data_IF_571544050095
#
_entry.id   IF_571544050095
#
_cell.length_a   1.000
_cell.length_b   1.000
_cell.length_c   1.000
_cell.angle_alpha   90.00
_cell.angle_beta   90.00
_cell.angle_gamma   90.00
#
_symmetry.space_group_name_H-M   'P 1'
#
loop_
_entity.id
_entity.type
_entity.pdbx_description
1 polymer ?
#
# COMPACT_ATOMS: atom_id res chain seq x y z
N UNK A 1 -6.36 11.43 -28.96
CA UNK A 1 -7.09 11.21 -28.04
C UNK A 1 -6.32 9.84 -27.31
N UNK A 2 -6.31 10.16 -25.33
CA UNK A 2 -5.52 9.47 -24.65
C UNK A 2 -6.94 8.55 -24.37
N UNK A 3 -7.28 7.22 -24.47
CA UNK A 3 -7.95 6.40 -23.28
C UNK A 3 -7.12 6.07 -22.56
N UNK A 4 -8.18 5.93 -21.65
CA UNK A 4 -7.45 5.13 -20.20
C UNK A 4 -8.52 3.90 -19.89
N UNK A 5 -8.06 2.78 -20.02
CA UNK A 5 -8.39 1.83 -19.67
C UNK A 5 -7.81 0.93 -18.57
N UNK A 6 -8.82 0.61 -17.76
CA UNK A 6 -8.87 -0.34 -15.98
C UNK A 6 -8.81 -1.80 -16.74
N UNK A 7 -6.95 -2.51 -16.28
CA UNK A 7 -7.33 -3.91 -16.30
C UNK A 7 -6.85 -4.25 -15.23
N UNK A 8 -7.30 -5.81 -14.68
CA UNK A 8 -6.70 -6.41 -13.50
C UNK A 8 -5.66 -7.06 -13.84
N UNK A 9 -4.41 -7.52 -13.08
CA UNK A 9 -3.46 -8.48 -13.05
C UNK A 9 -4.00 -9.40 -12.21
N UNK A 10 -4.14 -10.50 -13.11
CA UNK A 10 -4.35 -12.28 -12.53
C UNK A 10 -3.77 -12.48 -11.96
N UNK A 11 -2.27 -12.18 -12.03
CA UNK A 11 -1.10 -13.38 -11.71
C UNK A 11 0.17 -13.85 -12.74
N UNK A 12 -0.56 -13.31 -14.20
CA UNK A 12 -0.51 -14.14 -15.54
C UNK A 12 -0.28 -12.99 -16.47
N UNK A 13 -1.85 -12.37 -16.71
CA UNK A 13 -2.13 -11.50 -17.49
C UNK A 13 -2.80 -10.39 -17.12
N UNK A 14 -2.39 -9.09 -17.86
CA UNK A 14 -3.40 -8.04 -17.64
C UNK A 14 -4.98 -8.72 -18.25
N UNK A 15 -5.99 -8.27 -17.46
CA UNK A 15 -7.59 -8.56 -17.98
C UNK A 15 -8.08 -7.16 -18.20
N UNK A 16 -8.12 -6.75 -19.39
CA UNK A 16 -8.85 -6.06 -19.85
C UNK A 16 -10.30 -5.51 -19.51
N UNK A 17 -10.69 -4.55 -18.27
CA UNK A 17 -12.61 -4.90 -17.70
C UNK A 17 -13.44 -4.36 -18.75
N UNK A 18 -13.05 -3.56 -19.86
CA UNK A 18 -13.65 -3.28 -20.81
C UNK A 18 -13.08 -3.31 -22.29
N UNK A 19 -14.11 -3.84 -23.36
CA UNK A 19 -13.11 -4.29 -25.26
C UNK A 19 -12.33 -3.49 -25.05
N UNK A 20 -11.26 -3.20 -25.72
CA UNK A 20 -10.23 -1.83 -26.54
C UNK A 20 -11.02 -1.73 -27.46
N UNK A 21 -11.22 -0.43 -28.00
CA UNK A 21 -11.99 -0.81 -29.17
C UNK A 21 -10.58 0.60 -30.20
N UNK A 22 -9.79 -0.43 -30.56
CA UNK A 22 -8.98 0.37 -31.63
C UNK A 22 -8.90 -0.34 -33.36
N UNK A 23 -8.19 0.43 -34.07
CA UNK A 23 -8.17 -0.07 -35.38
C UNK A 23 -6.85 -1.09 -35.28
N UNK A 24 -6.96 -1.72 -36.29
CA UNK A 24 -5.58 -2.73 -36.73
C UNK A 24 -4.78 -2.13 -37.10
N UNK A 25 -3.77 -2.33 -36.51
CA UNK A 25 -2.48 -1.93 -36.36
C UNK A 25 -1.86 -0.55 -35.26
N UNK A 26 -2.98 -0.01 -34.66
CA UNK A 26 -2.74 0.95 -33.50
C UNK A 26 -1.66 0.72 -32.59
N UNK A 27 -0.73 1.13 -32.83
CA UNK A 27 0.20 1.18 -31.64
C UNK A 27 -0.17 1.98 -30.24
N UNK A 28 0.06 0.90 -29.49
CA UNK A 28 -0.38 1.36 -27.83
C UNK A 28 0.88 1.69 -26.97
N UNK A 29 0.31 2.38 -25.98
CA UNK A 29 1.60 2.55 -25.10
C UNK A 29 1.19 2.35 -23.67
N UNK A 30 1.57 1.14 -22.57
CA UNK A 30 1.23 0.77 -21.86
C UNK A 30 2.22 1.36 -20.39
N UNK A 31 1.73 1.76 -19.41
CA UNK A 31 1.84 2.40 -18.52
C UNK A 31 1.47 1.65 -16.97
N UNK A 32 2.54 0.93 -16.42
CA UNK A 32 2.36 -0.11 -15.32
C UNK A 32 3.14 0.58 -14.30
N UNK A 33 2.04 1.12 -13.63
CA UNK A 33 2.21 1.46 -11.63
C UNK A 33 2.22 1.06 -10.76
N UNK A 34 3.52 0.78 -10.34
CA UNK A 34 2.68 0.18 -8.99
C UNK A 34 2.93 0.79 -7.97
N UNK A 35 2.02 0.40 -6.94
CA UNK A 35 1.98 1.56 -5.71
C UNK A 35 2.68 0.49 -4.86
N UNK A 36 3.60 0.62 -4.83
CA UNK A 36 4.48 -0.13 -3.47
C UNK A 36 4.13 -0.12 -2.69
N UNK A 37 3.68 -1.16 -1.79
CA UNK A 37 2.70 -0.82 -0.26
C UNK A 37 3.55 -0.17 0.62
N UNK A 38 3.50 0.80 1.05
CA UNK A 38 3.76 1.62 1.71
C UNK A 38 4.83 0.80 2.67
N UNK A 39 5.42 0.63 3.47
CA UNK A 39 6.28 -0.41 4.51
C UNK A 39 5.69 0.09 5.18
N UNK A 40 4.74 -0.31 6.29
CA UNK A 40 3.91 0.07 7.42
C UNK A 40 5.19 -0.21 8.34
N UNK A 41 6.38 1.08 8.54
CA UNK A 41 7.18 0.72 9.82
C UNK A 41 6.43 0.49 10.91
N UNK A 42 6.24 -1.06 11.50
CA UNK A 42 6.21 -0.97 12.79
C UNK A 42 6.19 -0.54 13.80
N UNK A 43 4.75 0.11 14.16
CA UNK A 43 4.64 1.29 15.51
C UNK A 43 5.52 0.24 16.38
N UNK A 44 6.67 0.93 16.91
CA UNK A 44 7.49 0.81 18.18
C UNK A 44 6.23 0.97 19.29
N UNK A 45 5.54 -0.24 19.69
CA UNK A 45 5.00 -0.70 20.62
C UNK A 45 6.02 -1.04 21.77
N UNK A 46 6.56 0.16 22.51
CA UNK A 46 7.43 -0.35 23.79
C UNK A 46 8.07 1.24 24.77
N UNK A 47 6.96 1.56 25.45
CA UNK A 47 7.79 1.51 27.09
C UNK A 47 6.38 1.77 28.06
N UNK A 48 6.87 1.28 28.50
CA UNK A 48 6.02 1.05 30.36
C UNK A 48 5.65 1.94 31.00
N UNK A 49 5.00 2.55 31.65
CA UNK A 49 4.66 3.48 32.56
C UNK A 49 5.64 3.48 33.37
N UNK A 50 5.93 4.89 34.00
CA UNK A 50 6.98 5.07 34.63
C UNK A 50 6.33 3.84 36.42
N UNK A 51 7.29 3.82 36.75
CA UNK A 51 6.92 2.99 38.21
C UNK A 51 6.30 4.14 39.26
N UNK A 52 5.62 4.69 39.70
CA UNK A 52 5.58 4.90 41.25
C UNK A 52 6.21 4.43 42.22
N UNK A 53 7.48 5.23 42.61
CA UNK A 53 7.99 4.82 43.77
C UNK A 53 7.00 5.76 44.81
N UNK A 54 6.26 5.01 45.45
CA UNK A 54 5.77 5.55 46.59
C UNK A 54 7.33 5.66 47.96
N UNK A 55 7.66 6.34 48.55
CA UNK A 55 8.59 6.70 49.58
C UNK A 55 7.74 6.37 50.97
N UNK A 56 7.68 4.92 51.60
CA UNK A 56 7.16 4.54 52.48
C UNK A 56 7.76 5.73 54.04
N UNK A 57 6.85 5.81 54.75
CA UNK A 57 7.29 6.43 56.21
C UNK A 57 7.95 5.63 56.62
N UNK A 58 9.27 5.84 57.38
CA UNK A 58 9.70 4.68 58.61
C UNK A 58 9.81 5.90 59.66
N UNK A 59 9.54 5.92 60.94
CA UNK A 59 10.06 6.82 62.21
C UNK A 59 11.12 5.93 62.62
N UNK A 60 12.29 6.99 62.84
CA UNK A 60 13.39 6.16 64.05
C UNK A 60 13.90 7.36 64.47
#
# INVERSE_FOLDING_TARGET
>A
MIQAINAIFDGKSLQLESPLNLDVGTRVRIIVETILPQKQLPKTFCQYPPVVAQPGTMKG
#
